data_IF_800586426002
#
_entry.id   IF_800586426002
#
_cell.length_a   1.000
_cell.length_b   1.000
_cell.length_c   1.000
_cell.angle_alpha   90.00
_cell.angle_beta   90.00
_cell.angle_gamma   90.00
#
_symmetry.space_group_name_H-M   'P 1'
#
loop_
_entity.id
_entity.type
_entity.pdbx_description
1 polymer ?
#
# COMPACT_ATOMS: atom_id res chain seq x y z
N UNK A 1 17.50 10.50 8.58
CA UNK A 1 16.42 10.44 7.60
C UNK A 1 16.27 9.28 6.50
N UNK A 2 14.79 9.11 6.95
CA UNK A 2 14.21 8.38 5.82
C UNK A 2 13.75 8.85 4.41
N UNK A 3 14.40 8.37 3.11
CA UNK A 3 13.71 8.87 1.84
C UNK A 3 12.45 9.25 1.78
N UNK A 4 12.41 10.93 1.17
CA UNK A 4 10.67 10.81 1.40
C UNK A 4 9.48 9.60 0.77
N UNK A 5 8.61 9.16 1.04
CA UNK A 5 7.87 8.22 0.80
C UNK A 5 7.76 8.35 -0.98
N UNK A 6 7.34 9.31 -1.19
CA UNK A 6 6.60 10.17 -2.58
C UNK A 6 8.26 9.99 -3.84
N UNK A 7 9.12 9.79 -3.09
CA UNK A 7 10.32 9.91 -4.08
C UNK A 7 11.23 9.04 -4.16
N UNK A 8 10.83 7.98 -3.42
CA UNK A 8 11.59 6.88 -3.22
C UNK A 8 12.31 6.14 -4.32
N UNK A 9 13.26 5.75 -4.84
CA UNK A 9 13.31 5.03 -6.26
C UNK A 9 12.51 3.79 -6.17
N UNK A 10 12.98 2.71 -5.15
CA UNK A 10 11.73 2.26 -5.45
C UNK A 10 10.05 2.26 -5.80
N UNK A 11 9.60 3.29 -5.49
CA UNK A 11 8.48 3.24 -5.55
C UNK A 11 8.66 3.89 -6.96
N UNK A 12 9.30 5.02 -7.23
CA UNK A 12 9.00 5.61 -8.43
C UNK A 12 9.19 4.47 -9.32
N UNK A 13 10.17 3.16 -9.09
CA UNK A 13 10.20 2.51 -10.88
C UNK A 13 9.11 1.06 -10.53
N UNK A 14 8.36 1.02 -9.75
CA UNK A 14 7.37 0.03 -9.58
C UNK A 14 5.80 0.50 -9.48
N UNK A 15 5.66 1.52 -9.06
CA UNK A 15 4.54 2.69 -9.01
C UNK A 15 4.43 3.26 -10.62
N UNK A 16 3.37 2.61 -11.16
CA UNK A 16 2.98 3.33 -12.23
C UNK A 16 1.83 4.81 -12.23
N UNK A 17 2.09 5.02 -11.25
CA UNK A 17 1.64 6.32 -10.84
C UNK A 17 2.76 7.58 -10.92
N UNK A 18 2.01 8.66 -10.99
CA UNK A 18 3.11 10.15 -10.99
C UNK A 18 3.05 10.11 -9.27
N UNK A 19 4.10 11.35 -8.96
CA UNK A 19 4.49 11.50 -7.62
C UNK A 19 3.14 12.32 -7.05
N UNK A 20 2.54 12.83 -8.18
CA UNK A 20 1.28 13.62 -7.41
C UNK A 20 0.19 12.65 -7.02
N UNK A 21 -0.43 11.22 -7.98
CA UNK A 21 -1.07 10.93 -7.71
C UNK A 21 -0.68 9.54 -6.44
N UNK A 22 0.18 9.56 -6.14
CA UNK A 22 1.01 9.53 -5.00
C UNK A 22 0.60 9.90 -3.95
N UNK A 23 0.81 11.56 -4.00
CA UNK A 23 0.34 12.21 -2.89
C UNK A 23 -0.78 12.75 -3.14
N UNK A 24 -1.94 12.10 -4.10
CA UNK A 24 -3.35 12.79 -3.31
C UNK A 24 -3.62 11.27 -2.90
N UNK A 25 -3.35 9.83 -2.68
CA UNK A 25 -3.27 8.94 -2.24
C UNK A 25 -3.17 9.20 -1.07
N UNK A 26 -1.86 9.88 -0.58
CA UNK A 26 -1.50 9.92 0.76
C UNK A 26 -2.46 10.76 1.68
N UNK A 27 -2.65 12.26 0.76
CA UNK A 27 -3.39 13.11 1.51
C UNK A 27 -4.88 12.93 2.10
N UNK A 28 -5.59 11.86 0.91
CA UNK A 28 -6.80 11.37 1.57
C UNK A 28 -6.66 10.83 2.54
N UNK A 29 -5.61 9.66 3.08
CA UNK A 29 -5.68 8.86 3.82
C UNK A 29 -5.32 9.95 5.48
N UNK A 30 -4.44 10.82 4.78
CA UNK A 30 -4.59 12.03 5.83
C UNK A 30 -5.65 12.56 6.61
N UNK A 31 -6.57 13.02 5.26
CA UNK A 31 -7.03 13.63 5.89
C UNK A 31 -8.70 12.78 6.10
N UNK A 32 -8.71 11.68 5.57
CA UNK A 32 -10.02 10.74 6.61
C UNK A 32 -9.73 9.65 7.49
N UNK A 33 -8.61 9.37 7.71
CA UNK A 33 -7.77 8.23 8.59
C UNK A 33 -8.94 7.38 8.27
N UNK A 34 -9.08 6.43 7.38
CA UNK A 34 -9.86 5.44 7.14
C UNK A 34 -9.89 4.02 8.43
N UNK A 35 -10.70 3.65 8.42
CA UNK A 35 -10.52 2.31 9.07
C UNK A 35 -10.41 1.21 8.26
N UNK A 36 -10.46 1.20 7.15
CA UNK A 36 -10.68 0.48 6.00
C UNK A 36 -10.29 0.84 4.67
N UNK A 37 -9.10 0.35 3.98
CA UNK A 37 -8.83 0.81 2.37
C UNK A 37 -8.51 -0.36 2.03
N UNK A 38 -9.39 -0.20 0.71
CA UNK A 38 -9.64 -1.54 -0.45
C UNK A 38 -8.82 -0.73 -1.81
N UNK A 39 -7.84 -1.70 -1.83
CA UNK A 39 -6.97 -1.12 -3.37
C UNK A 39 -6.83 -2.52 -4.63
N UNK A 40 -7.63 -2.02 -5.67
CA UNK A 40 -7.95 -2.64 -6.61
C UNK A 40 -7.06 -2.58 -7.69
N UNK A 41 -5.93 -3.51 -8.20
CA UNK A 41 -5.08 -3.38 -9.26
C UNK A 41 -4.05 -2.90 -8.45
N UNK A 42 -3.24 -3.84 -7.90
CA UNK A 42 -1.74 -4.11 -7.29
C UNK A 42 -0.79 -3.87 -7.61
N UNK A 43 -0.82 -4.06 -9.27
CA UNK A 43 0.40 -4.42 -10.47
C UNK A 43 1.39 -4.95 -9.68
N UNK A 44 2.77 -4.16 -9.67
CA UNK A 44 3.69 -4.95 -9.08
C UNK A 44 4.22 -4.50 -6.96
N UNK A 45 2.58 -3.51 -6.57
CA UNK A 45 3.05 -3.07 -5.31
C UNK A 45 3.42 -2.34 -4.50
N UNK A 46 3.89 -1.43 -5.80
CA UNK A 46 4.28 -0.10 -5.07
C UNK A 46 3.55 0.30 -4.28
N UNK A 47 2.00 0.56 -4.50
CA UNK A 47 1.42 1.29 -3.93
C UNK A 47 0.51 1.10 -2.59
N UNK A 48 0.50 -0.35 -2.55
CA UNK A 48 0.66 -1.34 -1.36
C UNK A 48 1.61 -0.72 -0.21
N UNK A 49 3.16 -0.48 -0.83
CA UNK A 49 4.10 -0.59 -0.18
C UNK A 49 4.01 1.05 0.83
N UNK A 50 3.39 1.72 -0.19
CA UNK A 50 3.40 2.78 -0.02
C UNK A 50 2.64 3.61 0.96
N UNK A 51 1.17 2.83 1.42
CA UNK A 51 0.08 3.21 1.88
C UNK A 51 0.63 2.34 3.48
N UNK A 52 1.37 1.25 3.41
CA UNK A 52 1.22 0.73 4.34
C UNK A 52 2.25 1.70 5.21
N UNK A 53 3.74 1.82 4.37
CA UNK A 53 4.80 3.05 5.25
C UNK A 53 4.51 4.01 5.64
N UNK A 54 3.13 4.71 4.71
CA UNK A 54 2.28 5.40 5.67
C UNK A 54 1.86 5.69 6.51
N UNK A 55 0.69 4.54 6.65
CA UNK A 55 0.34 4.00 8.19
C UNK A 55 1.30 3.61 8.85
N UNK A 56 2.40 3.55 9.09
CA UNK A 56 3.66 2.93 9.60
C UNK A 56 4.14 4.32 10.49
N UNK A 57 4.36 5.71 9.45
CA UNK A 57 4.90 6.39 9.90
C UNK A 57 3.80 8.13 10.66
N UNK A 58 2.48 7.49 10.62
CA UNK A 58 1.32 7.93 11.09
C UNK A 58 1.24 7.01 12.41
N UNK A 59 1.45 5.86 13.02
CA UNK A 59 0.58 5.18 13.80
C UNK A 59 -0.26 4.84 13.86
N UNK A 60 -0.90 4.20 12.56
CA UNK A 60 -2.64 3.59 11.79
C UNK A 60 -2.46 2.45 11.65
N UNK A 61 -1.22 1.49 11.46
CA UNK A 61 -1.22 0.18 11.88
C UNK A 61 -2.12 -0.27 12.48
N UNK A 62 -2.50 -0.11 13.35
CA UNK A 62 -3.34 -0.50 14.65
C UNK A 62 -4.82 -0.53 14.24
N UNK A 63 -5.44 0.75 13.76
CA UNK A 63 -6.52 1.35 13.30
C UNK A 63 -7.20 1.26 12.30
N UNK A 64 -6.34 0.97 10.90
CA UNK A 64 -6.40 1.25 9.65
C UNK A 64 -6.04 -0.46 9.02
N UNK A 65 -6.96 -1.02 8.24
CA UNK A 65 -7.01 -2.57 8.00
C UNK A 65 -6.64 -1.88 6.08
N UNK A 66 -5.66 -2.36 5.29
CA UNK A 66 -5.64 -2.52 4.30
C UNK A 66 -5.78 -3.75 3.41
N UNK A 67 -6.79 -3.78 2.55
CA UNK A 67 -7.18 -4.95 1.17
C UNK A 67 -6.48 -4.55 -0.15
N UNK A 68 -5.53 -5.63 -0.56
CA UNK A 68 -5.30 -5.50 -2.03
C UNK A 68 -5.32 -6.03 -2.28
N UNK A 69 -6.07 -6.15 -3.51
CA UNK A 69 -6.89 -7.38 -4.53
C UNK A 69 -6.56 -6.87 -6.05
N UNK A 70 -5.92 -7.85 -6.57
CA UNK A 70 -5.98 -7.63 -8.20
C UNK A 70 -6.51 -8.74 -8.81
N UNK A 71 -6.74 -8.48 -10.20
CA UNK A 71 -7.74 -9.63 -10.89
C UNK A 71 -6.48 -10.71 -11.52
N UNK A 72 -5.52 -9.82 -12.09
CA UNK A 72 -4.48 -11.16 -12.26
C UNK A 72 -3.22 -11.71 -11.39
N UNK A 73 -3.00 -12.73 -11.30
CA UNK A 73 -1.56 -13.42 -10.55
C UNK A 73 -0.34 -13.03 -11.25
N UNK A 74 -0.22 -12.16 -12.00
CA UNK A 74 0.88 -12.09 -12.48
C UNK A 74 0.95 -10.55 -12.68
N UNK A 75 2.20 -9.84 -12.75
CA UNK A 75 2.27 -8.42 -13.21
C UNK A 75 2.40 -8.50 -14.69
N UNK A 76 1.70 -8.05 -15.36
CA UNK A 76 1.52 -7.38 -16.71
C UNK A 76 2.77 -7.10 -17.62
N UNK A 77 3.45 -6.23 -16.95
CA UNK A 77 4.81 -6.39 -17.02
C UNK A 77 6.08 -7.13 -16.98
N UNK A 78 5.82 -8.09 -16.54
CA UNK A 78 6.71 -9.67 -16.41
C UNK A 78 5.98 -10.52 -16.32
N UNK A 79 5.78 -12.15 -17.50
CA UNK A 79 5.11 -13.16 -18.11
C UNK A 79 6.24 -13.87 -16.86
N UNK A 80 6.38 -14.00 -15.54
CA UNK A 80 6.87 -14.44 -14.64
C UNK A 80 6.20 -14.19 -13.21
N UNK A 81 5.26 -15.84 -12.80
CA UNK A 81 4.54 -15.76 -12.12
C UNK A 81 4.99 -15.17 -10.50
N UNK A 82 4.49 -14.10 -9.41
CA UNK A 82 4.40 -13.95 -8.68
C UNK A 82 3.52 -13.33 -8.18
N UNK A 83 2.20 -13.36 -7.55
CA UNK A 83 1.88 -13.99 -6.82
C UNK A 83 1.41 -13.23 -5.78
N UNK A 84 -0.02 -12.90 -5.28
CA UNK A 84 -1.16 -12.75 -4.23
C UNK A 84 -0.19 -12.05 -3.02
N UNK A 85 -0.14 -10.93 -2.43
CA UNK A 85 0.56 -10.77 -0.88
C UNK A 85 -1.11 -10.52 -0.31
N UNK A 86 -1.71 -11.66 0.37
CA UNK A 86 -2.58 -11.45 1.49
C UNK A 86 -1.98 -11.07 2.34
N UNK A 87 -1.73 -9.69 3.01
CA UNK A 87 -1.72 -9.40 4.41
C UNK A 87 -2.46 -9.81 5.23
N UNK A 88 -3.14 -10.46 5.92
CA UNK A 88 -3.92 -10.53 6.90
C UNK A 88 -2.85 -9.74 7.97
N UNK A 89 -2.88 -8.46 8.49
CA UNK A 89 -2.89 -7.92 9.75
C UNK A 89 -3.31 -8.39 10.32
N UNK A 90 -2.90 -9.68 11.46
CA UNK A 90 -3.77 -10.38 12.45
C UNK A 90 -3.93 -9.09 13.51
N UNK A 91 -4.54 -8.93 14.33
CA UNK A 91 -4.88 -8.04 15.55
C UNK A 91 -5.09 -9.28 16.37
N UNK A 92 -3.78 -8.84 17.06
CA UNK A 92 -3.76 -9.54 18.29
C UNK A 92 -4.42 -9.06 19.34
N UNK A 93 -6.15 -9.86 19.09
CA UNK A 93 -7.01 -9.89 20.32
C UNK A 93 -6.52 -9.96 21.54
N UNK A 94 -5.90 -10.12 22.13
CA UNK A 94 -5.69 -10.15 23.66
C UNK A 94 -7.23 -9.65 24.40
N UNK A 95 -8.02 -10.27 24.39
CA UNK A 95 -9.26 -9.81 25.19
C UNK A 95 -9.63 -11.53 26.11
N UNK A 96 -9.22 -11.91 26.96
CA UNK A 96 -9.90 -11.57 28.63
C UNK A 96 -8.74 -12.14 29.54
#
# INVERSE_FOLDING_TARGET
MKTPLLTHPLIASYSEMSENERKFVLDTIATHKPRKILELGIAAGANSVLILDFLREQNLLESTQLHSCDYNATYYHHNTSNGYYQVKVAHGGGGK
#
